data_IF_845030606056
#
_entry.id   IF_845030606056
#
_cell.length_a   1.000
_cell.length_b   1.000
_cell.length_c   1.000
_cell.angle_alpha   90.00
_cell.angle_beta   90.00
_cell.angle_gamma   90.00
#
_symmetry.space_group_name_H-M   'P 1'
#
loop_
_entity.id
_entity.type
_entity.pdbx_description
1 polymer ?
#
# COMPACT_ATOMS: atom_id res chain seq x y z
N UNK A 1 -19.84 2.67 -33.34
CA UNK A 1 -18.34 2.81 -33.03
C UNK A 1 -18.28 4.18 -32.07
N UNK A 2 -17.74 4.42 -31.21
CA UNK A 2 -17.86 5.25 -30.36
C UNK A 2 -16.21 6.47 -30.47
N UNK A 3 -16.57 7.23 -31.52
CA UNK A 3 -15.27 8.28 -32.39
C UNK A 3 -14.38 9.20 -30.46
N UNK A 4 -14.05 8.50 -30.42
CA UNK A 4 -13.08 9.35 -29.49
C UNK A 4 -12.59 10.92 -30.23
N UNK A 5 -13.10 11.54 -29.51
CA UNK A 5 -13.46 12.85 -29.83
C UNK A 5 -11.83 13.60 -29.37
N UNK A 6 -11.02 14.27 -30.64
CA UNK A 6 -9.87 15.13 -30.50
C UNK A 6 -9.84 15.73 -28.81
N UNK A 7 -10.68 16.12 -28.44
CA UNK A 7 -10.58 16.62 -27.12
C UNK A 7 -10.52 16.05 -26.04
N UNK A 8 -11.10 14.57 -25.86
CA UNK A 8 -10.44 13.55 -25.02
C UNK A 8 -9.28 12.96 -24.99
N UNK A 9 -8.88 12.82 -26.33
CA UNK A 9 -7.36 12.26 -26.49
C UNK A 9 -6.43 13.53 -25.87
N UNK A 10 -6.33 14.83 -25.96
CA UNK A 10 -5.66 15.86 -25.50
C UNK A 10 -5.87 16.06 -24.13
N UNK A 11 -6.69 15.84 -23.34
CA UNK A 11 -6.97 15.44 -21.67
C UNK A 11 -6.44 14.71 -21.38
N UNK A 12 -6.77 13.24 -21.76
CA UNK A 12 -5.86 12.22 -21.41
C UNK A 12 -4.34 12.19 -21.25
N UNK A 13 -3.72 12.83 -22.84
CA UNK A 13 -2.41 13.19 -22.99
C UNK A 13 -1.94 14.38 -21.88
N UNK A 14 -2.95 15.21 -21.66
CA UNK A 14 -2.07 16.12 -20.75
C UNK A 14 -2.13 15.54 -19.33
N UNK A 15 -2.91 14.40 -18.99
CA UNK A 15 -2.55 13.72 -17.54
C UNK A 15 -1.92 12.77 -17.49
N UNK A 16 -1.51 11.88 -18.44
CA UNK A 16 -0.86 11.01 -18.67
C UNK A 16 0.44 11.26 -18.19
N UNK A 17 0.75 12.05 -17.92
CA UNK A 17 2.46 12.31 -17.05
C UNK A 17 2.25 12.42 -15.78
N UNK A 18 1.38 12.66 -15.03
CA UNK A 18 1.07 12.65 -13.49
C UNK A 18 0.87 10.85 -13.44
N UNK A 19 -0.82 10.81 -14.24
CA UNK A 19 -0.51 9.63 -13.93
C UNK A 19 0.12 8.35 -13.87
N UNK A 20 1.49 8.33 -14.85
CA UNK A 20 2.43 7.54 -15.48
C UNK A 20 3.67 7.68 -13.89
N UNK A 21 3.64 9.16 -13.64
CA UNK A 21 4.61 9.53 -12.15
C UNK A 21 4.20 8.58 -11.17
N UNK A 22 2.64 8.26 -11.40
CA UNK A 22 1.87 7.55 -10.32
C UNK A 22 2.11 6.43 -10.09
N UNK A 23 1.59 5.34 -11.37
CA UNK A 23 2.20 3.95 -11.52
C UNK A 23 3.46 3.66 -11.18
N UNK A 24 4.56 4.50 -11.97
CA UNK A 24 6.27 3.67 -11.36
C UNK A 24 6.17 4.04 -9.87
N UNK A 25 6.42 5.80 -9.36
CA UNK A 25 6.92 5.80 -8.13
C UNK A 25 6.15 5.58 -7.19
N UNK A 26 4.47 5.41 -7.20
CA UNK A 26 4.03 5.20 -6.19
C UNK A 26 3.63 3.33 -5.96
N UNK A 27 2.49 3.17 -7.45
CA UNK A 27 2.78 1.50 -7.10
C UNK A 27 3.89 0.46 -7.26
N UNK A 28 4.50 1.50 -8.09
CA UNK A 28 6.19 0.07 -8.31
C UNK A 28 6.60 0.22 -6.53
N UNK A 29 6.80 0.70 -6.19
CA UNK A 29 7.58 1.08 -4.59
C UNK A 29 6.16 0.19 -3.97
N UNK A 30 5.28 0.24 -4.07
CA UNK A 30 3.99 -1.25 -3.10
C UNK A 30 4.17 -1.82 -3.60
N UNK A 31 4.44 -2.33 -4.88
CA UNK A 31 4.73 -3.62 -5.82
C UNK A 31 5.78 -4.22 -4.99
N UNK A 32 6.88 -3.18 -5.08
CA UNK A 32 8.47 -3.61 -4.31
C UNK A 32 8.42 -4.01 -2.81
N UNK A 33 7.94 -2.91 -1.97
CA UNK A 33 7.35 -3.45 -0.58
C UNK A 33 6.85 -4.84 -0.40
N UNK A 34 5.76 -5.30 -1.15
CA UNK A 34 4.74 -6.63 -1.40
C UNK A 34 6.37 -7.32 -1.67
N UNK A 35 7.00 -7.24 -2.62
CA UNK A 35 7.62 -8.29 -2.94
C UNK A 35 8.80 -8.73 -1.28
N UNK A 36 9.42 -7.74 -1.18
CA UNK A 36 9.85 -7.52 0.26
C UNK A 36 9.25 -8.22 1.20
N UNK A 37 7.93 -7.99 1.44
CA UNK A 37 6.94 -8.75 2.56
C UNK A 37 6.87 -9.95 2.79
N UNK A 38 6.98 -10.90 2.00
CA UNK A 38 6.80 -12.38 1.03
C UNK A 38 8.69 -12.65 0.88
N UNK A 39 9.37 -11.99 1.38
CA UNK A 39 10.97 -12.54 1.25
C UNK A 39 11.49 -13.03 2.78
N UNK A 40 12.67 -13.46 3.10
CA UNK A 40 12.97 -13.26 4.53
C UNK A 40 13.97 -12.37 5.05
N UNK A 41 13.77 -11.46 4.10
CA UNK A 41 14.58 -10.13 4.31
C UNK A 41 13.94 -9.93 5.68
N UNK A 42 14.73 -9.71 6.73
CA UNK A 42 15.07 -9.25 8.25
C UNK A 42 16.63 -8.18 8.45
N UNK A 43 16.47 -7.39 8.79
CA UNK A 43 17.34 -6.20 9.34
C UNK A 43 18.03 -5.31 8.06
N UNK A 44 18.89 -5.21 8.03
CA UNK A 44 19.79 -4.75 6.94
C UNK A 44 20.83 -5.70 5.62
N UNK A 45 20.55 -6.95 6.05
CA UNK A 45 21.10 -7.35 4.93
C UNK A 45 19.90 -7.98 4.06
N UNK A 46 19.95 -7.71 2.57
CA UNK A 46 19.10 -8.32 2.12
C UNK A 46 18.65 -10.04 1.97
N UNK A 47 17.71 -10.14 2.35
CA UNK A 47 17.31 -11.96 2.04
C UNK A 47 16.12 -11.73 0.95
N UNK A 48 16.05 -12.35 0.13
CA UNK A 48 15.20 -12.14 -1.33
C UNK A 48 14.85 -13.66 -1.70
N UNK A 49 14.77 -14.91 -0.14
CA UNK A 49 14.22 -16.22 -0.18
C UNK A 49 13.01 -15.94 -0.28
N UNK A 50 12.10 -15.94 -1.23
CA UNK A 50 10.55 -16.23 -1.22
C UNK A 50 10.03 -17.27 -0.11
N UNK A 51 9.53 -16.89 0.66
CA UNK A 51 8.43 -17.26 1.97
C UNK A 51 7.66 -17.44 2.01
N UNK A 52 6.74 -16.79 0.95
CA UNK A 52 5.46 -16.64 0.91
C UNK A 52 4.53 -15.58 2.07
N UNK A 53 3.61 -16.38 2.80
CA UNK A 53 2.41 -15.80 3.43
C UNK A 53 4.12 -16.03 4.96
N UNK A 54 4.68 -16.51 5.37
CA UNK A 54 5.15 -17.12 6.79
C UNK A 54 5.59 -15.97 7.62
N UNK A 55 5.61 -14.67 6.96
CA UNK A 55 6.18 -13.32 8.16
C UNK A 55 4.86 -12.84 8.34
N UNK A 56 3.51 -12.82 7.28
CA UNK A 56 2.43 -12.88 7.80
C UNK A 56 1.64 -13.53 9.06
N UNK A 57 1.50 -14.65 9.39
CA UNK A 57 0.93 -15.82 10.23
C UNK A 57 1.94 -15.56 11.32
N UNK A 58 3.34 -15.22 11.35
CA UNK A 58 4.29 -15.02 12.52
C UNK A 58 3.82 -13.61 12.98
N UNK A 59 3.19 -12.17 12.06
CA UNK A 59 3.26 -11.10 12.98
C UNK A 59 1.83 -11.36 13.53
N UNK A 60 0.97 -12.18 12.75
CA UNK A 60 -0.29 -12.63 14.05
C UNK A 60 -0.37 -13.70 14.92
N UNK A 61 0.89 -14.42 14.71
CA UNK A 61 0.97 -15.26 15.97
C UNK A 61 1.63 -14.04 17.56
N UNK A 62 2.10 -12.82 17.19
CA UNK A 62 3.00 -11.99 18.15
C UNK A 62 1.78 -11.15 18.70
N UNK A 63 1.87 -11.37 19.85
CA UNK A 63 0.92 -11.10 21.18
C UNK A 63 1.54 -9.11 20.72
N UNK A 64 2.26 -8.79 20.69
CA UNK A 64 2.82 -7.44 20.43
C UNK A 64 1.65 -6.74 19.54
N UNK A 65 2.10 -7.21 18.34
CA UNK A 65 1.54 -7.02 17.18
C UNK A 65 0.27 -6.77 16.83
N UNK A 66 -0.49 -7.92 18.10
CA UNK A 66 -2.10 -7.94 17.93
C UNK A 66 -2.31 -6.78 18.90
N UNK A 67 -1.40 -6.28 20.47
CA UNK A 67 -1.62 -5.23 20.96
C UNK A 67 -1.50 -4.26 20.36
N UNK A 68 -0.54 -3.83 19.37
CA UNK A 68 -0.42 -2.46 17.98
C UNK A 68 -1.50 -2.28 17.42
N UNK A 69 -2.03 -3.49 16.75
CA UNK A 69 -3.45 -3.43 15.78
C UNK A 69 -4.71 -3.12 16.60
N UNK A 70 -4.86 -3.22 18.01
CA UNK A 70 -6.10 -2.73 18.22
C UNK A 70 -5.37 -1.61 18.64
N UNK A 71 -4.65 -1.38 19.31
CA UNK A 71 -4.47 0.53 19.84
C UNK A 71 -4.60 1.38 18.70
N UNK A 72 -4.14 1.06 17.73
CA UNK A 72 -4.31 1.50 16.09
C UNK A 72 -5.59 1.60 15.72
N UNK A 73 -6.37 0.30 15.81
CA UNK A 73 -7.93 0.62 15.55
C UNK A 73 -8.82 1.24 16.35
N UNK A 74 -8.48 1.26 17.83
CA UNK A 74 -9.26 1.95 18.74
C UNK A 74 -9.09 3.77 19.36
N UNK A 75 -7.73 4.05 18.62
CA UNK A 75 -7.36 5.09 18.72
C UNK A 75 -8.08 5.82 17.49
N UNK A 76 -7.69 5.11 15.78
CA UNK A 76 -8.06 6.06 14.18
C UNK A 76 -9.65 5.80 14.77
N UNK A 77 -10.69 4.99 15.59
CA UNK A 77 -12.23 4.97 15.78
C UNK A 77 -12.34 5.75 16.54
N UNK A 78 -12.33 6.04 17.45
CA UNK A 78 -12.14 7.31 18.38
C UNK A 78 -11.47 8.68 17.80
N UNK A 79 -10.80 9.10 17.63
CA UNK A 79 -10.24 10.24 17.00
C UNK A 79 -11.42 10.54 15.83
N UNK A 80 -11.49 9.69 14.41
CA UNK A 80 -12.42 9.92 13.67
C UNK A 80 -13.91 10.21 13.78
N UNK A 81 -14.37 9.68 14.93
CA UNK A 81 -15.72 9.62 15.66
C UNK A 81 -15.74 10.96 16.44
N UNK A 82 -14.69 11.51 17.31
CA UNK A 82 -14.87 12.67 17.97
C UNK A 82 -14.50 13.76 16.78
N UNK A 83 -13.66 13.84 15.64
CA UNK A 83 -13.58 15.01 14.46
C UNK A 83 -15.05 15.08 13.62
N UNK A 84 -15.71 13.89 13.51
CA UNK A 84 -17.22 14.25 12.99
C UNK A 84 -18.80 14.39 13.91
N UNK A 85 -18.41 14.27 15.09
CA UNK A 85 -19.68 14.39 16.35
C UNK A 85 -19.21 15.83 16.68
N UNK A 86 -18.16 16.36 16.89
CA UNK A 86 -17.43 17.69 17.70
C UNK A 86 -16.74 18.69 16.74
#
# INVERSE_FOLDING_TARGET
MRRIKKETLQSILLVSPSILAIAIFVYGFIGWTVRVSLSQWKGLLPDYTFVGLKNYTGLFSDARFMVDIRNTVVFTSIFVAGALLF
#
